data_IF_956185016764
#
_entry.id   IF_956185016764
#
_cell.length_a   1.000
_cell.length_b   1.000
_cell.length_c   1.000
_cell.angle_alpha   90.00
_cell.angle_beta   90.00
_cell.angle_gamma   90.00
#
_symmetry.space_group_name_H-M   'P 1'
#
loop_
_entity.id
_entity.type
_entity.pdbx_description
1 polymer ?
#
# COMPACT_ATOMS: atom_id res chain seq x y z
N UNK A 1 57.21 -2.90 43.68
CA UNK A 1 56.96 -2.50 44.60
C UNK A 1 55.46 -2.35 45.32
N UNK A 2 54.60 -3.43 45.27
CA UNK A 2 54.27 -3.77 46.69
C UNK A 2 53.57 -2.33 47.10
N UNK A 3 52.10 -2.26 47.75
CA UNK A 3 51.25 -3.59 48.20
C UNK A 3 49.63 -3.48 48.16
N UNK A 4 48.63 -4.29 47.97
CA UNK A 4 47.61 -4.94 48.99
C UNK A 4 47.49 -3.99 49.72
N UNK A 5 44.87 -3.82 50.03
CA UNK A 5 44.67 -4.37 50.76
C UNK A 5 43.25 -4.75 50.50
N UNK A 6 42.83 -5.93 50.35
CA UNK A 6 41.26 -5.79 50.68
C UNK A 6 40.79 -6.06 52.26
N UNK A 7 40.03 -6.39 52.66
CA UNK A 7 38.50 -5.66 52.55
C UNK A 7 38.10 -5.84 53.93
N UNK A 8 36.57 -5.19 53.90
CA UNK A 8 35.39 -5.59 54.97
C UNK A 8 33.85 -4.96 54.74
N UNK A 9 33.42 -6.15 55.08
CA UNK A 9 32.08 -5.93 54.85
C UNK A 9 31.53 -4.63 55.70
N UNK A 10 29.94 -4.45 55.87
CA UNK A 10 29.26 -4.22 56.15
C UNK A 10 27.44 -4.05 55.92
N UNK A 11 27.10 -5.17 56.08
CA UNK A 11 25.25 -5.44 56.26
C UNK A 11 24.68 -3.84 55.79
N UNK A 12 23.49 -3.94 54.56
CA UNK A 12 22.43 -2.91 54.71
C UNK A 12 21.00 -3.42 53.99
N UNK A 13 20.40 -3.78 55.22
CA UNK A 13 18.89 -4.60 54.95
C UNK A 13 18.38 -4.03 53.56
N UNK A 14 17.91 -5.00 52.84
CA UNK A 14 16.85 -4.60 51.69
C UNK A 14 15.56 -4.33 52.45
N UNK A 15 15.31 -3.05 52.15
CA UNK A 15 13.64 -2.60 52.05
C UNK A 15 13.15 -3.48 50.99
N UNK A 16 12.10 -3.92 50.65
CA UNK A 16 11.23 -4.70 49.89
C UNK A 16 9.93 -3.42 49.72
N UNK A 17 10.01 -2.89 48.89
CA UNK A 17 8.79 -1.84 47.93
C UNK A 17 8.24 -2.63 47.00
N UNK A 18 6.96 -2.75 47.52
CA UNK A 18 6.08 -3.69 46.66
C UNK A 18 5.92 -2.64 45.08
N UNK A 19 6.24 -3.66 43.97
CA UNK A 19 5.89 -3.73 42.58
C UNK A 19 4.14 -3.77 42.71
N UNK A 20 4.13 -1.98 42.52
CA UNK A 20 2.30 -2.40 41.97
C UNK A 20 2.44 -2.93 40.48
N UNK A 21 2.08 -4.10 40.33
CA UNK A 21 1.68 -4.85 38.65
C UNK A 21 1.13 -3.31 38.00
N UNK A 22 1.85 -2.96 36.98
CA UNK A 22 1.43 -2.53 36.12
C UNK A 22 0.92 -3.66 34.75
N UNK A 23 -0.56 -3.29 34.78
CA UNK A 23 -0.88 -4.37 34.18
C UNK A 23 -0.49 -4.09 32.23
N UNK A 24 -0.06 -5.68 32.47
CA UNK A 24 0.48 -6.03 31.14
C UNK A 24 -0.56 -6.32 30.23
N UNK A 25 -0.60 -4.99 29.20
CA UNK A 25 -1.21 -4.92 28.12
C UNK A 25 -1.13 -6.84 27.01
N UNK A 26 -2.31 -7.36 26.87
CA UNK A 26 -1.75 -8.87 26.18
C UNK A 26 -1.55 -8.05 24.77
N UNK A 27 -0.32 -8.76 24.24
CA UNK A 27 0.10 -8.75 22.98
C UNK A 27 -1.03 -8.16 22.23
N UNK A 28 -1.04 -7.26 21.16
CA UNK A 28 -2.30 -7.29 20.37
C UNK A 28 -2.30 -8.72 19.63
N UNK A 29 -3.60 -9.11 19.42
CA UNK A 29 -3.03 -10.41 18.56
C UNK A 29 -2.50 -10.14 17.22
N UNK A 30 -1.38 -11.22 16.41
CA UNK A 30 -0.95 -10.34 15.67
C UNK A 30 -1.93 -10.16 14.30
N UNK A 31 -1.73 -9.41 13.19
CA UNK A 31 -2.70 -8.99 12.39
C UNK A 31 -2.80 -9.68 11.29
N UNK A 32 -3.79 -10.48 11.14
CA UNK A 32 -4.19 -11.62 10.51
C UNK A 32 -4.25 -11.31 8.95
N UNK A 33 -2.90 -11.35 8.23
CA UNK A 33 -2.35 -10.75 6.88
C UNK A 33 -3.62 -11.49 5.68
N UNK A 34 -3.86 -13.41 6.01
CA UNK A 34 -4.57 -13.52 5.32
C UNK A 34 -5.85 -13.50 5.83
N UNK A 35 -6.63 -12.91 6.31
CA UNK A 35 -7.78 -12.39 6.81
C UNK A 35 -8.18 -11.14 6.20
N UNK A 36 -7.20 -10.33 6.41
CA UNK A 36 -7.67 -8.70 5.23
C UNK A 36 -7.98 -9.31 4.00
N UNK A 37 -7.13 -10.36 3.43
CA UNK A 37 -8.29 -10.55 2.16
C UNK A 37 -8.69 -11.75 1.78
N UNK A 38 -9.38 -12.18 2.95
CA UNK A 38 -10.61 -13.00 2.77
C UNK A 38 -9.73 -14.53 2.28
N UNK A 39 -8.52 -14.89 2.71
CA UNK A 39 -7.82 -16.28 2.87
C UNK A 39 -8.53 -16.97 3.73
N UNK A 40 -8.34 -17.69 4.16
CA UNK A 40 -8.61 -18.94 5.04
C UNK A 40 -7.39 -19.69 5.02
N UNK A 41 -7.06 -20.24 6.07
CA UNK A 41 -5.49 -20.97 6.68
C UNK A 41 -5.80 -22.36 5.76
N UNK A 42 -7.44 -22.94 5.41
CA UNK A 42 -7.25 -24.08 4.71
C UNK A 42 -6.81 -23.40 3.06
N UNK A 43 -6.98 -22.56 2.91
CA UNK A 43 -6.55 -22.22 1.40
C UNK A 43 -5.35 -21.77 1.32
N UNK A 44 -4.60 -21.35 2.25
CA UNK A 44 -3.44 -20.39 2.32
C UNK A 44 -2.39 -21.98 1.85
N UNK A 45 -1.21 -22.00 0.90
CA UNK A 45 -0.22 -22.95 0.60
C UNK A 45 1.13 -22.80 1.03
N UNK A 46 1.29 -24.30 1.86
CA UNK A 46 2.50 -24.27 2.67
C UNK A 46 3.69 -24.34 1.86
N UNK A 47 4.79 -23.44 1.97
CA UNK A 47 5.74 -23.26 1.15
C UNK A 47 6.57 -24.50 1.78
N UNK A 48 7.16 -25.31 1.00
CA UNK A 48 8.02 -26.43 1.17
C UNK A 48 9.17 -26.57 0.36
N UNK A 49 9.44 -26.16 -0.96
CA UNK A 49 10.44 -26.03 -2.25
C UNK A 49 10.05 -25.36 -3.09
N UNK A 50 10.55 -24.28 -3.58
CA UNK A 50 11.13 -23.67 -4.72
C UNK A 50 9.54 -23.99 -6.02
N UNK A 51 10.61 -25.33 -5.99
CA UNK A 51 9.69 -26.15 -7.36
C UNK A 51 8.27 -26.52 -7.51
N UNK A 52 8.04 -26.70 -6.06
CA UNK A 52 6.52 -26.89 -5.91
C UNK A 52 5.76 -25.74 -5.73
N UNK A 53 6.42 -24.40 -4.69
CA UNK A 53 5.84 -23.57 -5.34
C UNK A 53 5.67 -22.46 -6.73
N UNK A 54 6.90 -22.56 -7.89
CA UNK A 54 6.57 -22.63 -8.93
C UNK A 54 5.39 -23.00 -9.57
N UNK A 55 5.45 -24.56 -9.10
CA UNK A 55 3.95 -25.12 -9.78
C UNK A 55 2.94 -24.71 -9.44
N UNK A 56 2.94 -24.39 -8.40
CA UNK A 56 1.36 -23.87 -7.18
C UNK A 56 0.84 -22.60 -8.04
N UNK A 57 2.32 -21.59 -8.15
CA UNK A 57 1.92 -20.17 -8.82
C UNK A 57 1.45 -20.36 -10.04
N UNK A 58 1.87 -20.97 -10.74
CA UNK A 58 1.39 -21.19 -12.33
C UNK A 58 -0.27 -22.04 -12.40
N UNK A 59 -0.75 -23.01 -11.67
CA UNK A 59 -2.00 -23.30 -11.32
C UNK A 59 -2.85 -22.16 -10.52
N UNK A 60 -2.07 -20.94 -10.00
CA UNK A 60 -3.07 -20.32 -9.52
C UNK A 60 -3.31 -18.65 -10.61
N UNK A 61 -2.03 -19.07 -11.53
CA UNK A 61 -2.08 -17.86 -13.08
C UNK A 61 -2.91 -18.29 -13.58
N UNK A 62 -2.96 -19.74 -14.26
CA UNK A 62 -4.27 -20.24 -14.89
C UNK A 62 -5.28 -20.12 -14.91
N UNK A 63 -5.84 -20.87 -13.22
CA UNK A 63 -6.92 -20.01 -12.60
C UNK A 63 -7.42 -18.73 -12.92
N UNK A 64 -7.00 -17.92 -11.97
CA UNK A 64 -7.14 -16.44 -12.03
C UNK A 64 -7.56 -16.03 -13.53
N UNK A 65 -6.46 -16.16 -14.90
CA UNK A 65 -6.81 -15.99 -16.26
C UNK A 65 -8.20 -16.36 -16.61
N UNK A 66 -8.71 -17.43 -15.89
CA UNK A 66 -10.53 -18.49 -16.18
C UNK A 66 -11.48 -17.30 -15.19
N UNK A 67 -11.13 -15.92 -14.40
CA UNK A 67 -11.46 -15.71 -13.73
C UNK A 67 -11.63 -16.04 -12.41
N UNK A 68 -10.36 -16.89 -11.63
CA UNK A 68 -10.08 -17.15 -10.43
C UNK A 68 -9.75 -16.40 -9.36
N UNK A 69 -9.45 -16.53 -8.39
CA UNK A 69 -8.91 -15.35 -7.31
C UNK A 69 -7.83 -14.63 -7.57
N UNK A 70 -7.66 -13.51 -7.91
CA UNK A 70 -6.22 -12.41 -7.51
C UNK A 70 -5.02 -12.66 -6.42
N UNK A 71 -5.91 -12.97 -5.44
CA UNK A 71 -5.03 -12.92 -3.82
C UNK A 71 -4.49 -14.69 -3.69
N UNK A 72 -3.23 -15.00 -3.66
CA UNK A 72 -3.08 -16.26 -3.26
C UNK A 72 -2.31 -15.69 -1.92
N UNK A 73 -2.28 -16.95 -0.69
CA UNK A 73 -2.05 -16.66 0.11
C UNK A 73 -0.66 -17.96 0.41
N UNK A 74 0.61 -17.66 0.99
CA UNK A 74 1.91 -18.60 1.16
C UNK A 74 1.90 -18.45 2.28
N UNK A 75 1.71 -19.75 3.33
CA UNK A 75 2.48 -20.07 4.84
C UNK A 75 3.91 -20.41 4.51
N UNK A 76 4.23 -20.16 5.67
CA UNK A 76 5.66 -20.40 5.87
C UNK A 76 6.95 -20.10 5.37
N UNK A 77 6.35 -18.53 4.55
CA UNK A 77 7.51 -17.93 3.81
C UNK A 77 8.70 -16.62 5.32
N UNK A 78 9.70 -17.56 5.08
CA UNK A 78 10.75 -16.83 6.21
C UNK A 78 11.12 -16.02 5.45
N UNK A 79 12.13 -15.11 6.42
CA UNK A 79 13.24 -13.94 5.34
C UNK A 79 13.84 -14.64 4.27
N UNK A 80 14.24 -15.79 4.54
CA UNK A 80 15.57 -16.46 3.66
C UNK A 80 14.21 -16.82 2.09
N UNK A 81 13.30 -17.50 2.46
CA UNK A 81 12.87 -18.15 1.63
C UNK A 81 11.84 -16.68 0.86
N UNK A 82 11.50 -15.73 1.08
CA UNK A 82 11.35 -14.64 0.55
C UNK A 82 12.38 -14.39 -0.29
N UNK A 83 13.27 -14.36 0.15
CA UNK A 83 15.09 -13.96 -0.85
C UNK A 83 15.02 -14.86 -1.62
N UNK A 84 14.56 -16.24 -1.72
CA UNK A 84 15.11 -17.07 -2.81
C UNK A 84 13.54 -16.79 -3.91
N UNK A 85 12.69 -16.76 -3.89
CA UNK A 85 11.60 -15.88 -3.95
C UNK A 85 11.89 -14.85 -5.29
N UNK A 86 12.12 -13.44 -4.37
CA UNK A 86 12.96 -12.54 -4.87
C UNK A 86 13.95 -12.37 -6.41
N UNK A 87 14.83 -13.56 -5.73
CA UNK A 87 15.90 -13.58 -6.39
C UNK A 87 15.52 -14.31 -7.92
N UNK A 88 14.47 -14.92 -7.99
CA UNK A 88 13.70 -16.19 -9.01
C UNK A 88 12.56 -15.07 -9.33
N UNK A 89 12.24 -13.99 -9.20
CA UNK A 89 11.06 -12.96 -9.59
C UNK A 89 11.00 -13.13 -11.13
N UNK A 90 11.89 -13.23 -12.13
CA UNK A 90 11.93 -12.98 -13.35
C UNK A 90 11.48 -14.49 -14.12
N UNK A 91 11.37 -15.20 -12.75
CA UNK A 91 10.37 -16.43 -14.04
C UNK A 91 9.36 -16.53 -13.56
N UNK A 92 8.51 -15.34 -12.91
CA UNK A 92 7.12 -15.80 -12.22
C UNK A 92 6.55 -14.76 -13.10
N UNK A 93 5.05 -14.75 -13.16
CA UNK A 93 4.13 -13.60 -13.95
C UNK A 93 4.52 -12.23 -12.90
N UNK A 94 3.95 -11.53 -13.36
CA UNK A 94 3.90 -9.85 -12.85
C UNK A 94 2.96 -10.12 -11.88
N UNK A 95 3.71 -9.94 -10.36
CA UNK A 95 2.60 -10.08 -8.86
C UNK A 95 2.88 -8.50 -8.26
N UNK A 96 2.80 -8.26 -7.39
CA UNK A 96 2.85 -7.62 -6.05
C UNK A 96 2.85 -8.79 -4.90
N UNK A 97 3.62 -8.35 -4.13
CA UNK A 97 3.71 -9.28 -2.78
C UNK A 97 3.59 -8.05 -1.25
N UNK A 98 2.63 -8.87 -0.74
CA UNK A 98 2.58 -8.18 1.11
C UNK A 98 3.09 -9.14 1.69
N UNK A 99 3.96 -9.31 2.51
CA UNK A 99 4.73 -10.34 3.16
C UNK A 99 4.62 -9.92 4.86
N UNK A 100 3.86 -10.56 5.83
CA UNK A 100 4.38 -10.55 7.06
C UNK A 100 5.36 -11.60 7.49
N UNK A 101 6.56 -11.01 8.07
CA UNK A 101 7.35 -12.24 8.67
C UNK A 101 7.04 -12.21 9.98
N UNK A 102 6.35 -11.88 10.99
CA UNK A 102 5.59 -12.54 12.27
C UNK A 102 5.20 -13.15 12.31
N UNK A 103 4.29 -13.80 11.05
CA UNK A 103 3.61 -14.84 10.89
C UNK A 103 3.91 -15.75 9.81
N UNK A 104 4.93 -15.49 9.04
CA UNK A 104 5.70 -16.00 7.77
C UNK A 104 4.53 -16.43 6.56
N UNK A 105 3.50 -15.20 6.80
CA UNK A 105 2.42 -15.83 5.50
C UNK A 105 3.07 -14.89 4.83
N UNK A 106 2.57 -14.58 3.37
CA UNK A 106 2.78 -13.82 1.96
C UNK A 106 1.43 -13.87 1.20
N UNK A 107 1.31 -12.75 1.02
CA UNK A 107 -0.04 -12.66 -0.03
C UNK A 107 0.60 -12.24 -1.13
N UNK A 108 0.08 -12.85 -2.24
CA UNK A 108 0.96 -12.61 -3.75
C UNK A 108 -0.64 -12.50 -4.57
N UNK A 109 -0.77 -11.01 -4.94
CA UNK A 109 -1.81 -9.91 -5.79
C UNK A 109 -1.21 -9.99 -7.32
N UNK A 110 -1.89 -11.07 -8.33
CA UNK A 110 -1.61 -11.31 -9.66
C UNK A 110 -1.97 -10.23 -10.45
N UNK A 111 -1.62 -9.51 -11.15
CA UNK A 111 -1.13 -8.09 -11.69
C UNK A 111 -1.25 -8.53 -13.47
N UNK A 112 -1.95 -8.22 -13.99
CA UNK A 112 -2.89 -8.42 -15.80
C UNK A 112 -2.10 -6.70 -16.62
N UNK A 113 -2.43 -7.18 -17.70
CA UNK A 113 -2.22 -5.86 -18.58
C UNK A 113 -3.53 -4.52 -17.89
N UNK A 114 -4.92 -5.02 -18.04
CA UNK A 114 -5.91 -3.93 -17.59
C UNK A 114 -4.91 -3.07 -15.95
N UNK A 115 -4.93 -3.88 -15.26
CA UNK A 115 -4.45 -3.24 -13.84
C UNK A 115 -2.83 -2.62 -14.05
N UNK A 116 -2.10 -2.78 -14.98
CA UNK A 116 -0.76 -2.09 -15.10
C UNK A 116 -1.59 -0.80 -15.92
N UNK A 117 -2.27 -0.94 -16.78
CA UNK A 117 -2.59 0.18 -18.13
C UNK A 117 -3.63 1.26 -16.71
N UNK A 118 -4.35 0.74 -15.92
CA UNK A 118 -4.48 1.95 -14.97
C UNK A 118 -3.89 2.45 -14.20
N UNK A 119 -3.12 2.04 -13.72
CA UNK A 119 -2.08 2.39 -12.59
C UNK A 119 -1.05 3.83 -13.49
N UNK A 120 -1.04 2.97 -14.84
CA UNK A 120 0.05 4.02 -15.72
C UNK A 120 -0.79 5.40 -16.37
N UNK A 121 -1.89 5.01 -16.70
CA UNK A 121 -3.05 6.11 -17.51
C UNK A 121 -3.23 7.32 -16.25
N UNK A 122 -3.54 6.90 -14.39
CA UNK A 122 -3.80 7.28 -14.03
C UNK A 122 -2.73 8.03 -13.43
N UNK A 123 -1.56 7.85 -13.40
CA UNK A 123 0.02 8.01 -13.22
C UNK A 123 0.07 9.56 -13.82
N UNK A 124 -0.22 9.10 -15.24
CA UNK A 124 0.04 10.26 -16.60
C UNK A 124 -0.68 11.65 -16.44
N UNK A 125 -1.85 10.86 -16.20
CA UNK A 125 -3.00 12.29 -16.05
C UNK A 125 -2.63 13.22 -14.84
N UNK A 126 -2.37 12.43 -13.42
CA UNK A 126 -2.10 13.52 -11.95
C UNK A 126 -0.69 13.68 -12.20
N UNK A 127 0.50 13.26 -13.61
CA UNK A 127 1.30 14.08 -13.36
C UNK A 127 0.98 15.24 -14.04
N UNK A 128 0.40 15.54 -15.23
CA UNK A 128 0.03 16.18 -16.06
C UNK A 128 -0.59 17.37 -15.34
N UNK A 129 -1.29 17.03 -13.87
CA UNK A 129 -1.77 18.21 -13.76
C UNK A 129 -0.85 18.77 -12.52
N UNK A 130 -0.02 17.70 -12.05
CA UNK A 130 0.94 18.51 -11.30
C UNK A 130 2.01 19.67 -11.96
N UNK A 131 2.09 19.47 -13.04
CA UNK A 131 2.90 20.12 -14.19
C UNK A 131 2.31 21.63 -14.40
N UNK A 132 0.94 21.55 -14.58
CA UNK A 132 0.07 22.77 -14.78
C UNK A 132 -0.12 23.84 -13.56
N UNK A 133 0.49 23.35 -12.14
CA UNK A 133 0.66 23.55 -10.91
C UNK A 133 2.23 24.31 -10.93
N UNK A 134 3.19 23.73 -11.38
CA UNK A 134 4.41 24.46 -11.37
C UNK A 134 5.25 22.88 -10.78
N UNK A 135 4.63 21.70 -10.23
CA UNK A 135 5.45 20.58 -9.87
C UNK A 135 6.02 19.89 -11.46
N UNK A 136 7.23 20.03 -11.11
CA UNK A 136 8.08 18.95 -11.90
C UNK A 136 8.34 17.48 -11.95
N UNK A 137 8.65 16.93 -13.03
CA UNK A 137 8.93 15.73 -12.76
C UNK A 137 10.41 15.55 -12.33
N UNK A 138 11.15 16.77 -11.72
CA UNK A 138 12.11 16.50 -10.66
C UNK A 138 11.92 16.58 -9.41
N UNK A 139 10.41 16.71 -9.06
CA UNK A 139 10.45 16.74 -7.90
C UNK A 139 10.41 15.56 -7.09
N UNK A 140 9.94 14.40 -7.86
CA UNK A 140 8.95 13.36 -7.95
C UNK A 140 10.04 11.94 -8.52
N UNK A 141 10.28 11.01 -7.43
CA UNK A 141 10.67 9.43 -7.83
C UNK A 141 9.16 8.84 -8.08
N UNK A 142 9.34 8.38 -9.59
CA UNK A 142 8.06 7.70 -9.61
C UNK A 142 8.55 6.01 -8.96
N UNK A 143 8.04 5.79 -7.91
CA UNK A 143 8.73 4.38 -7.64
C UNK A 143 7.80 3.10 -7.99
N UNK A 144 7.65 2.24 -9.07
CA UNK A 144 6.80 1.49 -9.30
C UNK A 144 6.61 0.03 -8.49
N UNK A 145 6.58 -1.04 -8.27
CA UNK A 145 6.36 -2.29 -7.67
C UNK A 145 7.71 -2.54 -6.32
N UNK A 146 7.89 -1.23 -6.63
CA UNK A 146 9.65 -1.12 -5.54
C UNK A 146 8.54 -1.70 -4.13
N UNK A 147 9.36 -3.39 -3.37
CA UNK A 147 8.86 -3.37 -2.10
C UNK A 147 9.31 -2.25 -0.82
N UNK A 148 8.72 -2.04 -0.12
CA UNK A 148 8.58 -0.88 1.49
C UNK A 148 8.75 -2.08 2.71
N UNK A 149 8.99 -2.46 3.60
CA UNK A 149 9.49 -2.42 4.61
C UNK A 149 8.54 -1.48 6.24
N UNK A 150 7.66 -2.06 6.72
CA UNK A 150 7.39 -1.33 7.96
C UNK A 150 8.73 -1.33 9.26
N UNK A 151 9.26 -0.28 9.44
CA UNK A 151 9.80 -0.17 10.52
C UNK A 151 8.96 -0.96 11.78
N UNK A 152 7.89 -0.68 11.87
CA UNK A 152 7.34 -1.28 13.53
C UNK A 152 6.77 -2.51 13.38
N UNK A 153 6.25 -3.21 11.95
CA UNK A 153 5.50 -3.79 12.22
C UNK A 153 6.01 -5.48 11.08
N UNK A 154 7.57 -5.21 10.86
CA UNK A 154 8.01 -6.32 10.27
C UNK A 154 7.27 -6.56 9.09
N UNK A 155 6.63 -6.11 8.51
CA UNK A 155 5.69 -6.53 7.26
C UNK A 155 5.88 -5.50 5.91
N UNK A 156 6.16 -6.20 5.23
CA UNK A 156 6.40 -5.60 3.64
C UNK A 156 5.45 -5.91 2.54
N UNK A 157 5.55 -4.51 1.69
CA UNK A 157 4.47 -4.47 0.46
C UNK A 157 4.87 -3.73 -0.37
N UNK A 158 4.50 -4.52 -1.60
CA UNK A 158 4.66 -3.80 -2.78
C UNK A 158 3.53 -2.40 -3.56
N UNK A 159 3.46 -1.44 -3.77
CA UNK A 159 2.90 -0.93 -4.11
C UNK A 159 2.56 -0.91 -5.91
N UNK A 160 1.12 -0.87 -6.23
CA UNK A 160 1.22 -0.73 -7.86
C UNK A 160 1.68 0.34 -8.59
N UNK A 161 1.34 1.41 -7.79
CA UNK A 161 2.27 3.06 -8.42
C UNK A 161 2.57 3.79 -6.95
N UNK A 162 3.51 4.93 -6.82
CA UNK A 162 4.00 5.40 -6.08
C UNK A 162 4.84 6.47 -6.39
N UNK A 163 4.41 7.97 -5.57
CA UNK A 163 5.61 9.21 -5.59
C UNK A 163 5.92 9.08 -4.65
N UNK A 164 7.19 9.48 -4.62
CA UNK A 164 8.54 10.12 -3.50
C UNK A 164 9.06 11.41 -3.99
N UNK A 165 8.98 12.10 -2.69
CA UNK A 165 9.26 13.59 -3.10
C UNK A 165 10.96 13.35 -3.18
N UNK A 166 11.89 13.81 -3.95
CA UNK A 166 13.13 13.41 -4.63
C UNK A 166 14.42 14.28 -3.28
N UNK A 167 13.21 15.53 -2.87
CA UNK A 167 14.06 16.76 -2.50
C UNK A 167 14.37 16.49 -0.97
N UNK A 168 13.46 15.67 -0.29
CA UNK A 168 13.01 15.16 1.29
C UNK A 168 13.56 13.51 1.12
N UNK A 169 13.15 12.71 0.23
CA UNK A 169 13.14 11.51 0.51
C UNK A 169 14.14 10.53 -0.08
N UNK A 170 15.23 10.73 -0.28
CA UNK A 170 15.94 9.99 -1.36
C UNK A 170 16.45 9.10 -1.01
N UNK A 171 16.34 8.42 0.05
CA UNK A 171 16.66 6.96 -0.34
C UNK A 171 15.45 5.79 -0.40
N UNK A 172 15.65 4.74 -1.07
CA UNK A 172 15.39 3.65 -1.25
C UNK A 172 14.31 3.14 -0.34
N UNK A 173 14.93 3.37 1.14
CA UNK A 173 13.98 3.13 2.20
C UNK A 173 13.14 3.60 2.59
N UNK A 174 12.84 5.02 1.67
CA UNK A 174 11.82 6.01 2.10
C UNK A 174 10.57 5.51 1.42
N UNK A 175 9.61 6.11 2.72
CA UNK A 175 8.45 5.67 1.74
C UNK A 175 7.63 6.49 0.85
N UNK A 176 6.67 6.18 0.22
CA UNK A 176 6.29 7.65 -0.74
C UNK A 176 5.16 8.33 -0.22
N UNK A 177 4.92 9.46 -0.13
CA UNK A 177 4.07 10.56 0.31
C UNK A 177 2.30 9.86 -1.06
N UNK A 178 2.40 9.33 -1.78
CA UNK A 178 1.19 9.07 -2.44
C UNK A 178 1.51 7.69 -2.68
N UNK A 179 0.74 7.04 -2.98
CA UNK A 179 0.21 5.38 -3.12
C UNK A 179 -0.88 5.42 -4.03
N UNK A 180 -0.83 4.71 -4.80
CA UNK A 180 -1.73 3.88 -5.88
C UNK A 180 -2.06 2.69 -6.02
N UNK A 181 -3.38 1.95 -5.51
CA UNK A 181 -3.60 0.54 -5.69
C UNK A 181 -4.39 0.48 -6.49
N UNK A 182 -4.33 -0.61 -7.61
CA UNK A 182 -5.04 -1.36 -8.30
C UNK A 182 -5.45 -2.75 -7.82
N UNK A 183 -7.25 -2.45 -8.00
CA UNK A 183 -8.05 -4.01 -7.91
C UNK A 183 -8.63 -4.38 -9.30
N UNK A 184 -8.54 -5.86 -9.62
CA UNK A 184 -9.56 -6.52 -10.51
C UNK A 184 -9.95 -7.70 -10.27
N UNK A 185 -11.39 -7.67 -10.60
CA UNK A 185 -11.89 -8.97 -10.09
C UNK A 185 -12.11 -8.89 -8.92
N UNK A 186 -11.41 -8.19 -7.50
CA UNK A 186 -11.62 -8.70 -6.10
C UNK A 186 -12.92 -7.80 -5.81
N UNK A 187 -12.87 -8.12 -4.16
CA UNK A 187 -13.68 -7.38 -3.36
C UNK A 187 -13.32 -5.89 -3.27
N UNK A 188 -13.93 -4.68 -3.63
CA UNK A 188 -13.30 -3.36 -3.15
C UNK A 188 -13.05 -3.49 -1.82
N UNK A 189 -13.53 -4.21 -0.74
CA UNK A 189 -13.46 -4.66 0.60
C UNK A 189 -11.82 -4.78 0.32
N UNK A 190 -10.99 -5.57 0.06
CA UNK A 190 -9.97 -5.97 0.18
C UNK A 190 -8.47 -4.72 -0.61
N UNK A 191 -9.34 -4.20 -1.35
CA UNK A 191 -9.09 -2.93 -2.12
C UNK A 191 -8.27 -1.99 -0.93
N UNK A 192 -9.73 -1.62 -0.45
CA UNK A 192 -9.67 -0.98 1.31
C UNK A 192 -8.81 -1.26 2.52
N UNK A 193 -8.43 -2.40 2.26
CA UNK A 193 -7.28 -3.21 3.13
C UNK A 193 -6.01 -2.65 3.01
N UNK A 194 -5.59 -2.65 1.48
CA UNK A 194 -4.61 -1.67 1.08
C UNK A 194 -4.27 -0.61 1.57
N UNK A 195 -5.44 0.15 1.30
CA UNK A 195 -5.34 1.65 1.76
C UNK A 195 -4.83 1.62 3.12
N UNK A 196 -5.80 0.87 4.35
CA UNK A 196 -5.51 0.87 5.12
C UNK A 196 -3.90 0.39 5.65
N UNK A 197 -2.79 -0.55 5.24
CA UNK A 197 -1.62 -1.10 5.43
C UNK A 197 -1.19 0.51 5.26
N UNK A 198 -1.36 0.78 3.79
CA UNK A 198 -0.34 2.31 3.67
C UNK A 198 -0.73 3.51 4.22
N UNK A 199 -1.71 3.53 4.97
CA UNK A 199 -2.28 4.96 5.87
C UNK A 199 -1.96 4.40 7.45
N UNK A 200 -1.59 3.15 7.86
CA UNK A 200 -1.45 2.66 9.38
C UNK A 200 0.14 2.74 9.75
N UNK A 201 0.61 1.61 8.71
CA UNK A 201 1.55 0.45 9.11
C UNK A 201 3.31 1.44 8.80
N UNK A 202 3.08 2.62 8.01
CA UNK A 202 3.98 3.61 7.38
C UNK A 202 4.64 4.46 8.06
N UNK A 203 4.27 4.46 9.49
CA UNK A 203 4.75 5.71 10.60
C UNK A 203 4.29 6.95 10.10
N UNK A 204 2.85 6.65 9.33
CA UNK A 204 2.22 7.91 8.56
C UNK A 204 2.64 8.73 7.02
N UNK A 205 4.04 8.35 7.56
CA UNK A 205 4.75 8.67 5.89
C UNK A 205 3.89 8.79 4.23
N UNK A 206 3.11 7.48 4.62
CA UNK A 206 1.98 8.03 3.20
C UNK A 206 0.73 8.54 3.59
N UNK A 207 0.65 9.52 2.57
CA UNK A 207 -0.47 10.29 3.21
C UNK A 207 -1.82 10.48 2.24
N UNK A 208 -1.72 9.77 1.41
CA UNK A 208 -2.71 9.64 0.46
C UNK A 208 -2.46 7.98 -0.45
N UNK A 209 -3.35 7.53 -0.51
CA UNK A 209 -3.78 6.32 -1.20
C UNK A 209 -5.08 6.64 -2.33
N UNK A 210 -4.81 6.54 -3.02
CA UNK A 210 -5.76 6.27 -4.54
C UNK A 210 -5.59 4.80 -4.67
N UNK A 211 -7.34 4.49 -4.62
CA UNK A 211 -7.87 3.02 -4.89
C UNK A 211 -8.12 3.10 -6.57
N UNK A 212 -8.07 2.41 -7.34
CA UNK A 212 -8.73 1.75 -8.84
C UNK A 212 -9.33 0.74 -8.46
N UNK A 213 -10.78 0.52 -8.80
CA UNK A 213 -11.09 -0.81 -8.92
C UNK A 213 -11.36 -0.54 -10.11
N UNK A 214 -11.51 -1.85 -10.42
CA UNK A 214 -11.98 -2.16 -11.85
C UNK A 214 -12.87 -3.43 -12.32
N UNK A 215 -14.18 -3.04 -12.30
CA UNK A 215 -15.37 -3.79 -12.54
C UNK A 215 -14.82 -5.13 -13.70
N UNK A 216 -15.96 -6.55 -13.09
CA UNK A 216 -15.15 -7.43 -13.83
C UNK A 216 -16.05 -7.26 -15.07
N UNK A 217 -16.48 -6.74 -15.34
CA UNK A 217 -17.24 -6.58 -16.87
C UNK A 217 -16.30 -5.40 -17.76
N UNK A 218 -15.29 -4.81 -16.84
CA UNK A 218 -14.31 -4.11 -17.67
C UNK A 218 -14.77 -2.70 -18.43
N UNK A 219 -15.66 -2.60 -17.86
CA UNK A 219 -16.52 -1.05 -18.55
C UNK A 219 -17.18 -0.35 -17.44
N UNK A 220 -16.28 -0.35 -16.48
CA UNK A 220 -16.27 0.66 -15.03
C UNK A 220 -15.22 0.91 -14.23
N UNK A 221 -14.41 2.00 -13.93
CA UNK A 221 -13.42 2.01 -13.01
C UNK A 221 -14.00 2.78 -11.70
N UNK A 222 -13.96 2.19 -10.63
CA UNK A 222 -14.59 3.20 -9.15
C UNK A 222 -13.01 3.62 -8.89
N UNK A 223 -13.42 4.73 -8.43
CA UNK A 223 -12.13 5.36 -7.65
C UNK A 223 -12.23 5.99 -6.53
N UNK A 224 -11.36 5.57 -5.22
CA UNK A 224 -11.47 6.40 -3.77
C UNK A 224 -10.17 6.84 -3.89
N UNK A 225 -10.68 8.24 -3.04
CA UNK A 225 -9.41 9.05 -2.91
C UNK A 225 -9.29 8.76 -1.01
N UNK A 226 -8.42 7.93 -0.04
CA UNK A 226 -8.22 8.03 0.86
C UNK A 226 -6.86 8.95 1.39
N UNK A 227 -7.16 9.01 2.94
CA UNK A 227 -6.08 9.95 3.88
C UNK A 227 -6.27 9.25 5.26
N UNK A 228 -5.46 9.79 6.07
CA UNK A 228 -5.34 10.09 7.75
C UNK A 228 -6.05 10.82 8.31
N UNK A 229 -6.91 11.15 8.60
CA UNK A 229 -7.55 12.46 8.87
C UNK A 229 -7.28 12.09 10.71
N UNK A 230 -6.89 13.24 11.11
CA UNK A 230 -6.57 13.14 12.61
C UNK A 230 -8.20 13.72 13.38
N UNK A 231 -9.01 12.97 13.86
CA UNK A 231 -9.91 13.55 14.70
C UNK A 231 -9.90 14.60 16.05
N UNK A 232 -10.20 15.86 15.75
CA UNK A 232 -10.95 16.41 16.67
C UNK A 232 -10.42 16.40 18.22
N UNK A 233 -9.20 16.65 18.79
CA UNK A 233 -8.62 16.60 19.83
C UNK A 233 -9.40 16.90 21.38
N UNK A 234 -10.79 17.26 21.15
CA UNK A 234 -11.53 17.70 22.56
C UNK A 234 -12.03 16.49 23.41
N UNK A 235 -11.80 15.46 22.97
CA UNK A 235 -12.46 14.44 23.76
C UNK A 235 -11.83 12.98 23.46
N UNK A 236 -11.12 12.41 24.69
CA UNK A 236 -10.20 11.47 24.48
C UNK A 236 -9.17 10.92 23.46
N UNK A 237 -8.38 10.68 23.86
CA UNK A 237 -7.40 9.69 22.48
C UNK A 237 -7.85 9.09 21.33
N UNK A 238 -8.15 9.80 20.53
CA UNK A 238 -8.40 9.49 19.52
C UNK A 238 -7.39 9.13 18.31
N UNK A 239 -6.85 7.88 18.11
CA UNK A 239 -6.03 7.73 16.65
C UNK A 239 -6.27 8.41 15.57
N UNK A 240 -5.41 8.58 14.68
CA UNK A 240 -5.82 8.81 13.20
C UNK A 240 -6.93 7.87 12.77
N UNK A 241 -7.77 7.55 12.15
CA UNK A 241 -7.95 7.03 11.06
C UNK A 241 -7.81 7.56 9.28
N UNK A 242 -7.54 6.28 8.53
CA UNK A 242 -7.55 6.17 7.03
C UNK A 242 -9.54 6.16 7.34
N UNK A 243 -9.35 7.18 5.86
CA UNK A 243 -10.66 7.53 5.70
C UNK A 243 -10.87 8.22 4.32
N UNK A 244 -11.81 7.82 3.77
CA UNK A 244 -12.12 8.19 2.18
C UNK A 244 -12.78 9.53 2.47
N UNK A 245 -12.10 10.09 1.60
CA UNK A 245 -12.75 11.69 1.27
C UNK A 245 -13.67 11.77 0.20
N UNK A 246 -13.09 10.99 -1.07
CA UNK A 246 -13.62 11.36 -2.51
C UNK A 246 -14.10 9.93 -2.83
N UNK A 247 -14.80 9.93 -4.15
CA UNK A 247 -15.40 8.56 -4.70
C UNK A 247 -15.69 9.31 -5.80
N UNK A 248 -15.63 8.33 -6.99
CA UNK A 248 -16.73 8.07 -8.27
C UNK A 248 -16.46 7.41 -9.40
N UNK A 249 -17.18 7.28 -10.44
CA UNK A 249 -17.08 6.72 -11.09
C UNK A 249 -16.84 6.57 -12.61
N UNK A 250 -15.93 6.19 -13.65
CA UNK A 250 -15.63 6.29 -14.64
C UNK A 250 -16.43 5.12 -15.40
N UNK A 251 -17.32 5.43 -16.73
CA UNK A 251 -18.36 4.32 -16.82
C UNK A 251 -17.83 4.43 -18.33
N UNK A 252 -17.66 3.36 -19.07
CA UNK A 252 -17.64 2.90 -20.64
C UNK A 252 -19.53 2.65 -20.98
N UNK A 253 -19.37 3.69 -22.11
CA UNK A 253 -21.49 3.42 -22.51
C UNK A 253 -21.28 2.63 -23.57
N UNK A 254 -22.27 2.01 -24.09
CA UNK A 254 -22.86 1.29 -25.13
C UNK A 254 -21.99 2.10 -26.87
N UNK A 255 -22.04 3.89 -26.49
CA UNK A 255 -21.89 4.51 -27.67
C UNK A 255 -20.18 4.58 -27.80
N UNK A 256 -19.47 3.66 -26.48
CA UNK A 256 -18.00 4.22 -27.02
C UNK A 256 -17.84 5.27 -26.41
N UNK A 257 -18.68 6.33 -25.50
CA UNK A 257 -18.17 7.54 -24.62
C UNK A 257 -18.01 7.15 -23.38
N UNK A 258 -17.14 7.96 -22.47
CA UNK A 258 -16.75 7.77 -21.15
C UNK A 258 -17.75 8.76 -20.61
N UNK A 259 -18.56 8.08 -19.42
CA UNK A 259 -19.15 9.45 -18.44
C UNK A 259 -18.62 9.08 -16.73
N UNK A 260 -18.16 10.60 -16.70
CA UNK A 260 -17.95 10.50 -15.00
C UNK A 260 -19.38 10.88 -13.94
N UNK A 261 -19.59 9.26 -12.91
CA UNK A 261 -20.25 9.77 -12.43
C UNK A 261 -19.97 10.05 -10.60
N UNK A 262 -20.42 11.14 -10.20
CA UNK A 262 -21.08 12.74 -10.26
C UNK A 262 -20.67 12.93 -11.64
N UNK A 263 -21.25 13.73 -12.00
CA UNK A 263 -20.89 14.65 -13.41
C UNK A 263 -20.08 15.81 -13.33
N UNK A 264 -19.84 16.31 -12.05
CA UNK A 264 -19.01 17.25 -11.29
C UNK A 264 -18.05 16.75 -10.19
N UNK A 265 -17.67 15.46 -10.11
CA UNK A 265 -16.67 14.38 -9.71
C UNK A 265 -15.23 15.45 -10.07
N UNK A 266 -14.27 15.94 -8.72
CA UNK A 266 -13.10 15.97 -8.84
C UNK A 266 -12.41 14.78 -8.20
N UNK A 267 -11.11 15.34 -8.28
CA UNK A 267 -10.00 14.76 -7.45
C UNK A 267 -9.02 15.43 -7.05
N UNK A 268 -9.15 16.21 -6.41
CA UNK A 268 -8.46 16.75 -5.44
C UNK A 268 -7.35 16.86 -4.37
N UNK A 269 -6.31 16.80 -3.97
CA UNK A 269 -5.57 17.03 -3.27
C UNK A 269 -4.01 17.52 -3.07
N UNK A 270 -4.25 17.72 -1.71
CA UNK A 270 -3.31 18.81 -1.35
C UNK A 270 -2.11 19.29 -1.20
N UNK A 271 -1.49 19.53 -2.24
CA UNK A 271 0.32 19.65 -2.58
C UNK A 271 1.06 19.40 -0.97
N UNK A 272 0.58 19.70 -0.10
CA UNK A 272 1.11 19.82 1.42
C UNK A 272 1.45 18.35 1.69
N UNK A 273 0.51 17.41 1.29
CA UNK A 273 0.47 15.93 1.49
C UNK A 273 0.99 15.06 0.74
N UNK A 274 1.80 15.90 -0.86
CA UNK A 274 2.64 15.46 -1.87
C UNK A 274 3.92 15.21 -1.57
N UNK A 275 4.47 16.13 -0.67
CA UNK A 275 5.41 17.07 -0.06
C UNK A 275 5.63 17.18 1.23
N UNK A 276 7.00 16.83 1.71
CA UNK A 276 7.13 17.23 2.86
C UNK A 276 7.53 18.73 3.19
N UNK A 277 8.66 19.32 1.97
CA UNK A 277 8.55 20.37 1.76
C UNK A 277 7.78 20.92 0.50
N UNK A 278 6.86 21.59 0.56
CA UNK A 278 6.57 22.24 -1.33
C UNK A 278 7.56 23.01 -1.85
N UNK A 279 7.59 22.94 -3.31
CA UNK A 279 8.60 23.39 -3.76
C UNK A 279 8.34 24.85 -4.16
N UNK A 280 8.96 25.48 -4.30
CA UNK A 280 8.54 27.22 -4.44
C UNK A 280 8.28 27.34 -5.87
N UNK A 281 8.68 26.47 -6.88
CA UNK A 281 7.51 27.17 -7.82
C UNK A 281 5.55 26.41 -8.08
N UNK A 282 5.73 25.59 -7.37
CA UNK A 282 4.17 25.35 -7.33
C UNK A 282 3.16 26.32 -6.56
N UNK A 283 2.64 26.37 -8.07
CA UNK A 283 1.24 27.85 -7.68
C UNK A 283 -0.04 27.95 -7.18
N UNK A 284 -0.31 26.39 -6.65
CA UNK A 284 -1.71 25.91 -5.77
C UNK A 284 -1.53 24.96 -4.97
N UNK A 285 -2.10 25.69 -4.34
CA UNK A 285 -2.46 24.47 -2.83
C UNK A 285 -2.51 23.30 -3.17
N UNK A 286 -3.15 22.56 -4.17
CA UNK A 286 -4.23 21.59 -4.59
C UNK A 286 -3.88 21.39 -5.90
N UNK A 287 -3.47 20.24 -6.54
CA UNK A 287 -3.22 19.00 -7.56
C UNK A 287 -4.80 18.63 -7.70
N UNK A 288 -5.83 19.44 -8.64
CA UNK A 288 -7.06 18.82 -9.35
C UNK A 288 -6.86 18.01 -10.22
N UNK A 289 -7.71 16.88 -10.61
CA UNK A 289 -8.05 16.30 -11.43
C UNK A 289 -9.17 16.88 -12.04
N UNK A 290 -9.74 17.60 -12.60
CA UNK A 290 -11.41 17.90 -13.30
C UNK A 290 -11.68 16.98 -13.78
N UNK A 291 -13.02 16.74 -14.21
CA UNK A 291 -14.39 16.14 -14.84
C UNK A 291 -13.71 16.01 -16.54
N UNK A 292 -13.06 16.56 -16.89
CA UNK A 292 -12.82 16.46 -18.48
C UNK A 292 -11.64 15.54 -18.49
N UNK A 293 -10.59 15.92 -17.29
CA UNK A 293 -9.50 14.76 -17.00
C UNK A 293 -9.52 13.87 -16.53
N UNK A 294 -10.52 13.52 -15.70
CA UNK A 294 -10.83 12.39 -15.64
C UNK A 294 -11.84 11.70 -16.57
N UNK A 295 -12.35 12.13 -17.42
CA UNK A 295 -13.43 11.64 -18.96
C UNK A 295 -12.12 11.58 -19.70
N UNK A 296 -10.86 12.15 -19.82
CA UNK A 296 -9.29 11.66 -20.54
C UNK A 296 -9.17 10.26 -20.18
N UNK A 297 -8.79 10.33 -18.96
CA UNK A 297 -8.46 9.40 -18.15
C UNK A 297 -8.78 7.70 -18.57
N UNK A 298 -9.99 8.01 -18.80
CA UNK A 298 -10.87 6.81 -18.41
C UNK A 298 -11.24 6.48 -19.77
N UNK A 299 -10.83 6.80 -21.21
CA UNK A 299 -11.49 7.27 -22.55
C UNK A 299 -9.84 6.52 -22.72
N UNK A 300 -8.60 6.60 -22.72
CA UNK A 300 -7.48 6.44 -22.95
C UNK A 300 -7.28 5.22 -22.02
N UNK A 301 -7.60 4.60 -20.70
CA UNK A 301 -7.84 3.41 -20.00
C UNK A 301 -8.76 2.26 -21.13
N UNK A 302 -9.93 2.85 -21.32
CA UNK A 302 -10.91 1.76 -21.92
C UNK A 302 -10.25 1.76 -23.43
N UNK A 303 -10.05 2.62 -23.85
CA UNK A 303 -9.46 2.43 -25.48
C UNK A 303 -8.01 0.97 -25.60
N UNK A 304 -7.48 1.20 -24.71
CA UNK A 304 -6.09 0.33 -24.67
C UNK A 304 -6.38 -1.11 -23.89
N UNK A 305 -7.54 -0.98 -22.75
CA UNK A 305 -7.42 -2.11 -22.36
C UNK A 305 -8.96 -3.20 -22.65
N UNK A 306 -9.07 -3.07 -24.05
CA UNK A 306 -9.87 -3.85 -24.73
C UNK A 306 -9.47 -5.69 -25.01
#
# INVERSE_FOLDING_TARGET
MTSLFSPEDSDARLIVAGATETGRQAPAMPDNILGDYNIGHGNCHDFTTYSKFSTFLQRCVEAWENGGQQYIGVCGVTSDVLSIIDENRYKFPIMRMDHDLPSQNLIIKLVGPRHEIAASEFQGEFLEQCRMIGISRHDFFFIGSGRMASRHSNRSKEPDGALRPKNTRQYASCFPTLVVEVGCSESLGQLRNDAHFWLTHTDQEVHVVILIHIRADNRQLHVEHWELLQRDLSRTRQSARPTKLQEFDLRLQNDGTVSVNPSSATLDIATQLLFDIVPPSVTKDTVTIGPNELLSFGYEYFKISK
#
